data_IF_913133772105
#
_entry.id   IF_913133772105
#
_cell.length_a   1.000
_cell.length_b   1.000
_cell.length_c   1.000
_cell.angle_alpha   90.00
_cell.angle_beta   90.00
_cell.angle_gamma   90.00
#
_symmetry.space_group_name_H-M   'P 1'
#
loop_
_entity.id
_entity.type
_entity.pdbx_description
1 polymer ?
#
# COMPACT_ATOMS: atom_id res chain seq x y z
N UNK A 1 -1.82 -5.91 -27.53
CA UNK A 1 -2.90 -5.63 -27.91
C UNK A 1 -4.11 -6.86 -26.60
N UNK A 2 -3.28 -7.29 -25.98
CA UNK A 2 -3.99 -8.91 -25.68
C UNK A 2 -4.52 -7.96 -23.93
N UNK A 3 -3.23 -7.00 -23.67
CA UNK A 3 -2.95 -6.78 -22.39
C UNK A 3 -4.36 -5.24 -21.94
N UNK A 4 -4.68 -4.42 -23.10
CA UNK A 4 -5.61 -3.72 -22.87
C UNK A 4 -7.25 -4.10 -22.51
N UNK A 5 -7.56 -5.20 -23.31
CA UNK A 5 -8.96 -6.28 -23.43
C UNK A 5 -8.90 -6.78 -22.09
N UNK A 6 -7.69 -6.94 -20.95
CA UNK A 6 -7.82 -7.21 -19.15
C UNK A 6 -7.79 -5.92 -18.62
N UNK A 7 -7.97 -4.96 -19.51
CA UNK A 7 -7.99 -3.82 -17.74
C UNK A 7 -9.40 -3.37 -18.40
N UNK A 8 -10.01 -3.27 -19.60
CA UNK A 8 -11.21 -2.29 -19.90
C UNK A 8 -12.08 -3.18 -19.11
N UNK A 9 -11.79 -5.01 -19.66
CA UNK A 9 -12.48 -6.08 -18.58
C UNK A 9 -12.71 -6.12 -17.17
N UNK A 10 -12.00 -5.97 -16.63
CA UNK A 10 -11.81 -5.50 -15.16
C UNK A 10 -13.05 -4.43 -14.31
N UNK A 11 -12.68 -3.28 -14.75
CA UNK A 11 -13.58 -2.01 -14.57
C UNK A 11 -14.90 -2.58 -15.05
N UNK A 12 -15.04 -2.79 -16.19
CA UNK A 12 -16.92 -3.22 -16.18
C UNK A 12 -17.26 -4.47 -15.56
N UNK A 13 -16.14 -5.88 -15.04
CA UNK A 13 -16.33 -6.63 -14.33
C UNK A 13 -16.60 -6.31 -12.76
N UNK A 14 -15.97 -5.49 -12.55
CA UNK A 14 -16.65 -4.70 -11.15
C UNK A 14 -18.04 -4.32 -10.75
N UNK A 15 -18.10 -3.30 -12.20
CA UNK A 15 -19.80 -2.64 -12.30
C UNK A 15 -20.70 -3.47 -12.57
N UNK A 16 -20.63 -4.01 -13.39
CA UNK A 16 -21.42 -5.35 -13.51
C UNK A 16 -21.35 -6.28 -12.23
N UNK A 17 -20.48 -6.74 -11.43
CA UNK A 17 -21.09 -7.32 -10.32
C UNK A 17 -21.51 -6.65 -9.07
N UNK A 18 -21.58 -5.42 -8.92
CA UNK A 18 -22.05 -4.23 -7.84
C UNK A 18 -23.59 -3.81 -8.83
N UNK A 19 -23.67 -4.50 -9.72
CA UNK A 19 -24.88 -3.90 -10.71
C UNK A 19 -25.67 -5.25 -10.46
N UNK A 20 -25.32 -6.46 -10.62
CA UNK A 20 -26.03 -7.75 -10.24
C UNK A 20 -26.15 -8.33 -8.61
N UNK A 21 -25.66 -7.55 -7.92
CA UNK A 21 -25.63 -7.87 -6.56
C UNK A 21 -26.86 -6.62 -5.96
N UNK A 22 -26.97 -5.68 -6.36
CA UNK A 22 -28.13 -4.32 -6.16
C UNK A 22 -28.84 -4.33 -6.79
N UNK A 23 -29.61 -5.46 -7.74
CA UNK A 23 -30.03 -5.86 -8.60
C UNK A 23 -31.27 -7.14 -7.98
N UNK A 24 -30.07 -7.72 -7.48
CA UNK A 24 -30.96 -9.04 -6.44
C UNK A 24 -31.24 -8.63 -5.09
N UNK A 25 -30.55 -7.63 -4.49
CA UNK A 25 -30.96 -6.97 -3.16
C UNK A 25 -32.06 -6.07 -3.74
N UNK A 26 -32.50 -5.25 -4.18
CA UNK A 26 -33.10 -4.67 -4.94
C UNK A 26 -34.78 -5.72 -5.31
N UNK A 27 -34.63 -6.53 -5.99
CA UNK A 27 -35.84 -7.09 -5.82
C UNK A 27 -36.13 -7.82 -4.55
N UNK A 28 -35.43 -8.54 -3.79
CA UNK A 28 -36.29 -8.67 -2.42
C UNK A 28 -36.63 -7.80 -1.36
N UNK A 29 -35.90 -6.67 -1.90
CA UNK A 29 -36.56 -5.47 -0.72
C UNK A 29 -38.03 -5.24 -1.26
N UNK A 30 -38.00 -4.89 -2.96
CA UNK A 30 -38.98 -4.25 -3.29
C UNK A 30 -40.34 -5.55 -3.05
N UNK A 31 -39.88 -6.97 -3.34
CA UNK A 31 -40.77 -7.55 -3.30
C UNK A 31 -41.14 -7.61 -1.60
N UNK A 32 -40.41 -7.00 -0.44
CA UNK A 32 -41.30 -7.26 0.74
C UNK A 32 -41.83 -5.47 0.68
N UNK A 33 -41.55 -4.66 -0.03
CA UNK A 33 -42.44 -2.98 0.04
C UNK A 33 -43.64 -3.63 -0.20
N UNK A 34 -44.21 -4.33 -1.45
CA UNK A 34 -44.89 -4.79 -2.21
C UNK A 34 -45.83 -5.28 -1.47
N UNK A 35 -45.35 -6.62 -0.37
CA UNK A 35 -46.13 -7.17 0.29
C UNK A 35 -46.67 -6.55 1.71
N UNK A 36 -45.54 -6.03 2.10
CA UNK A 36 -45.87 -5.18 3.30
C UNK A 36 -47.39 -4.15 3.13
N UNK A 37 -47.14 -3.23 1.81
CA UNK A 37 -48.23 -2.43 1.50
C UNK A 37 -49.35 -3.18 1.74
N UNK A 38 -49.86 -4.36 0.98
CA UNK A 38 -50.97 -5.28 1.45
C UNK A 38 -51.04 -5.75 2.60
N UNK A 39 -50.73 -5.26 3.37
CA UNK A 39 -50.89 -5.38 4.96
C UNK A 39 -52.11 -4.28 6.07
N UNK A 40 -52.87 -4.58 6.83
CA UNK A 40 -53.50 -3.41 7.51
C UNK A 40 -52.32 -2.98 8.53
N UNK A 41 -51.31 -3.64 8.88
CA UNK A 41 -50.28 -2.56 9.36
C UNK A 41 -48.88 -3.00 8.58
N UNK A 42 -49.22 -1.74 7.52
CA UNK A 42 -48.02 -2.24 6.49
C UNK A 42 -46.65 -1.54 7.33
N UNK A 43 -46.83 -0.42 8.48
CA UNK A 43 -45.28 -0.13 8.54
C UNK A 43 -44.42 -1.26 9.59
N UNK A 44 -45.23 -2.06 10.43
CA UNK A 44 -45.43 -3.32 11.31
C UNK A 44 -44.47 -3.95 10.40
N UNK A 45 -45.15 -4.44 9.31
CA UNK A 45 -44.72 -5.83 8.06
C UNK A 45 -43.46 -5.20 7.96
N UNK A 46 -43.19 -4.38 7.54
CA UNK A 46 -42.23 -4.06 6.93
C UNK A 46 -40.90 -3.82 7.31
N UNK A 47 -40.94 -3.09 8.96
CA UNK A 47 -40.07 -2.75 9.56
C UNK A 47 -39.77 -4.33 10.61
N UNK A 48 -40.41 -5.28 10.55
CA UNK A 48 -39.85 -6.53 11.17
C UNK A 48 -39.88 -7.79 9.73
N UNK A 49 -39.77 -7.08 8.87
CA UNK A 49 -39.59 -8.02 7.94
C UNK A 49 -37.87 -7.54 7.08
N UNK A 50 -37.59 -5.94 7.30
CA UNK A 50 -36.24 -5.50 7.45
C UNK A 50 -35.27 -5.99 8.18
N UNK A 51 -35.72 -6.33 9.34
CA UNK A 51 -35.19 -7.02 10.80
C UNK A 51 -34.82 -8.57 10.22
N UNK A 52 -35.77 -8.85 9.90
CA UNK A 52 -35.82 -10.41 9.46
C UNK A 52 -34.53 -10.28 7.87
N UNK A 53 -34.67 -9.40 7.35
CA UNK A 53 -33.82 -9.34 5.97
C UNK A 53 -32.31 -9.00 6.73
N UNK A 54 -31.88 -8.26 7.43
CA UNK A 54 -30.56 -7.66 7.75
C UNK A 54 -30.32 -9.04 8.80
N UNK A 55 -31.17 -9.72 9.84
CA UNK A 55 -30.58 -11.36 10.36
C UNK A 55 -29.99 -11.99 9.50
N UNK A 56 -30.54 -12.36 8.16
CA UNK A 56 -30.68 -13.34 7.19
C UNK A 56 -29.08 -13.11 6.09
N UNK A 57 -28.75 -11.37 5.69
CA UNK A 57 -27.90 -11.13 5.30
C UNK A 57 -26.73 -11.51 6.21
N UNK A 58 -26.60 -11.00 7.50
CA UNK A 58 -25.51 -11.62 8.54
C UNK A 58 -25.43 -12.60 8.85
N UNK A 59 -26.56 -13.75 9.06
CA UNK A 59 -26.05 -15.32 9.36
C UNK A 59 -25.52 -15.00 7.82
N UNK A 60 -26.02 -15.09 7.26
CA UNK A 60 -25.78 -15.80 5.17
C UNK A 60 -23.78 -14.95 5.16
N UNK A 61 -24.00 -14.03 5.46
CA UNK A 61 -23.12 -13.65 5.14
C UNK A 61 -21.57 -14.09 6.10
N UNK A 62 -22.13 -13.92 7.27
CA UNK A 62 -21.06 -14.98 8.54
C UNK A 62 -20.97 -16.01 7.69
N UNK A 63 -21.23 -16.71 7.23
CA UNK A 63 -21.13 -18.23 6.45
C UNK A 63 -20.54 -18.66 5.46
N UNK A 64 -20.92 -17.03 4.56
CA UNK A 64 -20.20 -16.45 2.92
C UNK A 64 -18.41 -16.58 3.28
N UNK A 65 -18.27 -15.67 4.86
CA UNK A 65 -17.68 -15.49 4.75
C UNK A 65 -16.32 -16.11 5.29
N UNK A 66 -16.85 -17.32 5.71
CA UNK A 66 -16.06 -18.42 6.88
C UNK A 66 -15.88 -19.33 5.74
N UNK A 67 -16.72 -19.71 4.40
CA UNK A 67 -16.55 -20.30 3.20
C UNK A 67 -15.72 -19.74 2.32
N UNK A 68 -15.54 -18.21 2.11
CA UNK A 68 -14.44 -17.65 1.74
C UNK A 68 -12.95 -17.43 1.69
N UNK A 69 -12.76 -17.82 3.48
CA UNK A 69 -11.49 -17.44 3.51
C UNK A 69 -10.15 -18.15 2.75
N UNK A 70 -9.34 -17.76 2.27
CA UNK A 70 -8.44 -18.50 1.47
C UNK A 70 -6.96 -19.26 2.35
N UNK A 71 -6.53 -20.19 1.57
CA UNK A 71 -5.83 -21.22 2.34
C UNK A 71 -4.37 -20.78 2.26
N UNK A 72 -3.81 -20.18 3.39
CA UNK A 72 -2.72 -20.20 3.36
C UNK A 72 -1.55 -21.12 3.11
N UNK A 73 -0.84 -21.62 1.72
CA UNK A 73 -0.03 -22.71 1.84
C UNK A 73 1.44 -22.23 2.91
N UNK A 74 1.29 -23.55 3.56
CA UNK A 74 2.46 -23.71 4.66
C UNK A 74 4.15 -23.49 3.88
N UNK A 75 5.16 -22.56 4.43
CA UNK A 75 6.20 -22.17 3.86
C UNK A 75 7.12 -23.61 3.87
N UNK A 76 7.35 -24.27 2.81
CA UNK A 76 8.29 -24.84 2.46
C UNK A 76 9.60 -24.18 2.65
N UNK A 77 11.09 -24.77 3.41
CA UNK A 77 11.79 -23.68 3.19
C UNK A 77 12.58 -23.23 1.97
N UNK A 78 12.52 -22.02 1.82
CA UNK A 78 12.83 -21.66 0.25
C UNK A 78 11.89 -20.68 -0.56
N UNK A 79 10.58 -20.64 -0.36
CA UNK A 79 9.55 -20.48 -1.06
C UNK A 79 8.91 -19.26 0.16
N UNK A 80 8.83 -17.90 -1.24
CA UNK A 80 8.09 -17.09 -0.20
C UNK A 80 6.99 -17.34 0.67
N UNK A 81 7.08 -16.87 1.83
CA UNK A 81 5.47 -16.65 2.74
C UNK A 81 4.82 -15.84 2.29
N UNK A 82 3.12 -16.42 2.30
CA UNK A 82 2.46 -15.59 1.65
C UNK A 82 1.46 -16.06 0.45
N UNK A 83 1.79 -17.47 -0.09
CA UNK A 83 1.49 -17.88 -1.24
C UNK A 83 -0.27 -18.40 -0.91
N UNK A 84 -1.48 -17.27 -1.15
CA UNK A 84 -2.67 -18.03 -0.64
C UNK A 84 -3.04 -19.32 -2.47
N UNK A 85 -3.37 -20.21 -1.78
CA UNK A 85 -4.38 -20.94 -1.87
C UNK A 85 -5.99 -20.65 -2.76
N UNK A 86 -6.41 -20.63 -3.81
CA UNK A 86 -7.52 -20.82 -3.97
C UNK A 86 -8.14 -21.81 -3.09
N UNK A 87 -9.32 -21.47 -2.31
CA UNK A 87 -9.88 -22.40 -1.68
C UNK A 87 -11.19 -23.44 -2.94
N UNK A 88 -10.98 -24.92 -1.98
CA UNK A 88 -11.87 -25.54 -3.00
C UNK A 88 -12.78 -25.93 -2.39
N UNK A 89 -13.38 -25.32 -0.97
CA UNK A 89 -14.43 -26.12 0.20
C UNK A 89 -15.96 -25.94 -1.00
N UNK A 90 -16.07 -25.44 -1.57
CA UNK A 90 -17.24 -24.94 -2.62
C UNK A 90 -17.48 -26.24 -3.64
N UNK A 91 -16.27 -26.21 -4.17
CA UNK A 91 -16.05 -27.62 -4.55
C UNK A 91 -16.89 -29.01 -4.33
N UNK A 92 -15.87 -29.20 -3.28
CA UNK A 92 -15.90 -30.12 -2.03
C UNK A 92 -17.96 -30.04 -1.90
N UNK A 93 -18.24 -28.73 -1.64
CA UNK A 93 -19.82 -29.16 -0.79
C UNK A 93 -20.69 -28.97 -2.24
N UNK A 94 -20.03 -28.06 -3.51
CA UNK A 94 -21.08 -28.93 -4.43
C UNK A 94 -21.28 -30.26 -5.11
N UNK A 95 -19.84 -31.35 -4.63
CA UNK A 95 -20.07 -32.71 -5.13
C UNK A 95 -20.94 -33.50 -3.73
N UNK A 96 -20.61 -33.18 -2.28
CA UNK A 96 -21.69 -33.40 -1.54
C UNK A 96 -22.80 -33.37 -1.69
N UNK A 97 -23.34 -32.27 -2.02
CA UNK A 97 -24.78 -31.87 -2.65
C UNK A 97 -25.14 -32.38 -3.07
N UNK A 98 -24.69 -32.39 -4.53
CA UNK A 98 -24.92 -33.56 -5.74
C UNK A 98 -25.26 -35.01 -4.96
N UNK A 99 -24.06 -35.16 -4.15
CA UNK A 99 -24.73 -36.79 -4.32
C UNK A 99 -25.91 -36.86 -2.98
N UNK A 100 -25.88 -35.81 -2.30
CA UNK A 100 -27.07 -36.12 -0.66
C UNK A 100 -28.21 -35.53 -1.79
N UNK A 101 -28.50 -35.18 -2.96
CA UNK A 101 -29.90 -34.81 -3.79
C UNK A 101 -30.69 -35.99 -4.35
N UNK A 102 -28.74 -36.64 -4.78
CA UNK A 102 -29.13 -38.16 -6.10
C UNK A 102 -29.53 -38.99 -4.70
N UNK A 103 -29.12 -39.05 -3.70
CA UNK A 103 -28.60 -40.10 -2.92
C UNK A 103 -29.80 -40.28 -1.58
N UNK A 104 -29.89 -39.43 -0.27
CA UNK A 104 -30.54 -39.45 0.91
C UNK A 104 -31.57 -38.25 0.91
N UNK A 105 -31.38 -37.78 -0.42
CA UNK A 105 -32.52 -36.28 -0.04
C UNK A 105 -34.17 -37.13 0.19
N UNK A 106 -34.43 -37.55 -0.68
CA UNK A 106 -36.20 -38.29 -0.57
C UNK A 106 -36.36 -38.54 0.98
N UNK A 107 -36.00 -38.76 1.62
CA UNK A 107 -36.41 -38.99 2.68
C UNK A 107 -36.72 -37.88 4.20
N UNK A 108 -35.01 -37.06 4.06
CA UNK A 108 -35.09 -35.74 5.01
C UNK A 108 -35.65 -34.11 4.85
N UNK A 109 -36.29 -34.48 3.03
CA UNK A 109 -36.54 -33.01 2.67
C UNK A 109 -37.94 -32.64 3.17
N UNK A 110 -38.68 -33.87 4.16
CA UNK A 110 -40.01 -33.64 4.67
C UNK A 110 -39.86 -33.08 5.83
N UNK A 111 -39.02 -33.46 6.51
CA UNK A 111 -38.72 -32.29 7.62
C UNK A 111 -38.22 -31.42 7.57
N UNK A 112 -37.23 -30.96 6.28
CA UNK A 112 -36.57 -29.79 5.98
C UNK A 112 -38.24 -28.24 5.73
N UNK A 113 -39.14 -28.99 5.43
CA UNK A 113 -40.44 -28.61 4.74
C UNK A 113 -41.10 -28.28 6.12
N UNK A 114 -41.16 -28.73 7.08
CA UNK A 114 -42.04 -28.78 7.78
C UNK A 114 -40.96 -27.63 9.32
N UNK A 115 -39.74 -27.54 8.98
CA UNK A 115 -38.86 -26.84 9.80
C UNK A 115 -38.99 -25.64 9.45
N UNK A 116 -38.94 -25.28 7.99
CA UNK A 116 -39.45 -23.58 7.14
C UNK A 116 -40.99 -23.62 7.25
N UNK A 117 -41.79 -24.12 7.60
CA UNK A 117 -43.07 -24.00 7.69
C UNK A 117 -43.58 -23.27 9.18
N UNK A 118 -42.30 -24.26 10.34
CA UNK A 118 -42.28 -23.60 11.65
C UNK A 118 -41.48 -22.49 11.97
N UNK A 119 -40.55 -22.21 11.56
CA UNK A 119 -39.64 -20.70 11.10
C UNK A 119 -41.33 -20.04 10.24
N UNK A 120 -41.39 -20.40 9.52
CA UNK A 120 -42.43 -19.14 8.57
C UNK A 120 -43.44 -18.84 9.87
N UNK A 121 -43.74 -19.46 10.09
CA UNK A 121 -45.14 -18.93 11.59
C UNK A 121 -44.48 -18.72 12.61
N UNK A 122 -43.62 -18.87 13.44
CA UNK A 122 -42.93 -17.64 14.02
C UNK A 122 -42.48 -16.66 13.76
N UNK A 123 -42.42 -16.62 12.28
CA UNK A 123 -42.34 -14.90 11.63
C UNK A 123 -43.71 -14.21 11.12
N UNK A 124 -44.56 -14.84 10.88
CA UNK A 124 -45.66 -14.35 10.29
C UNK A 124 -46.73 -12.96 11.16
N UNK A 125 -46.30 -13.20 12.62
CA UNK A 125 -46.87 -11.97 13.53
C UNK A 125 -45.79 -10.68 13.14
N UNK A 126 -44.67 -10.62 12.61
CA UNK A 126 -43.61 -9.73 12.63
C UNK A 126 -43.46 -8.97 10.78
N UNK A 127 -44.44 -9.65 10.25
CA UNK A 127 -44.49 -9.63 8.55
C UNK A 127 -46.38 -8.85 8.80
N UNK A 128 -46.93 -9.00 9.75
CA UNK A 128 -48.16 -8.24 9.63
C UNK A 128 -49.71 -9.58 9.80
N UNK A 129 -49.08 -10.02 9.88
CA UNK A 129 -49.53 -11.64 10.40
C UNK A 129 -50.81 -12.28 9.12
N UNK A 130 -51.36 -13.39 9.34
CA UNK A 130 -52.19 -14.19 8.67
C UNK A 130 -51.40 -15.72 7.78
N UNK A 131 -52.12 -15.98 6.78
CA UNK A 131 -52.00 -17.04 6.24
C UNK A 131 -50.61 -17.38 5.79
N UNK A 132 -50.79 -16.32 4.89
CA UNK A 132 -49.96 -15.63 3.44
C UNK A 132 -49.06 -15.39 4.03
N UNK A 133 -48.44 -15.20 5.65
CA UNK A 133 -47.37 -14.53 5.33
C UNK A 133 -46.67 -15.33 6.35
N UNK A 134 -46.92 -16.83 6.32
CA UNK A 134 -46.20 -17.62 6.69
C UNK A 134 -45.01 -18.57 5.87
N UNK A 135 -45.46 -18.62 4.28
CA UNK A 135 -44.71 -18.61 3.10
C UNK A 135 -44.28 -17.64 2.63
N UNK A 136 -44.14 -16.45 2.75
CA UNK A 136 -43.23 -15.62 2.74
C UNK A 136 -42.62 -15.26 3.46
N UNK A 137 -42.54 -15.55 4.89
CA UNK A 137 -41.51 -15.24 6.15
C UNK A 137 -40.33 -16.27 5.84
N UNK A 138 -40.77 -17.74 5.54
CA UNK A 138 -39.49 -18.40 4.98
C UNK A 138 -38.87 -17.96 3.93
N UNK A 139 -40.03 -18.05 2.66
CA UNK A 139 -39.05 -17.77 1.44
C UNK A 139 -38.09 -16.38 1.81
N UNK A 140 -38.65 -15.11 2.33
CA UNK A 140 -37.81 -14.17 2.42
C UNK A 140 -36.34 -14.13 3.24
N UNK A 141 -36.55 -15.23 4.18
CA UNK A 141 -35.42 -15.54 5.19
C UNK A 141 -34.50 -16.48 4.43
N UNK A 142 -35.23 -17.47 3.51
CA UNK A 142 -34.67 -18.21 2.32
C UNK A 142 -33.24 -17.45 1.66
N UNK A 143 -34.12 -16.52 0.83
CA UNK A 143 -34.23 -15.54 -0.16
C UNK A 143 -32.39 -14.85 0.33
N UNK A 144 -32.76 -13.72 1.54
CA UNK A 144 -31.60 -12.66 1.90
C UNK A 144 -30.39 -13.72 2.84
N UNK A 145 -30.56 -15.07 3.32
CA UNK A 145 -29.45 -15.72 3.58
C UNK A 145 -28.57 -16.79 2.33
N UNK A 146 -29.12 -16.90 1.43
CA UNK A 146 -28.34 -17.25 0.45
C UNK A 146 -27.86 -16.00 -0.40
N UNK A 147 -28.69 -14.81 -0.40
CA UNK A 147 -27.75 -13.29 -0.80
C UNK A 147 -26.88 -13.04 0.02
N UNK A 148 -26.81 -12.90 1.51
CA UNK A 148 -26.04 -12.90 2.60
C UNK A 148 -24.69 -14.08 2.23
N UNK A 149 -25.55 -14.65 2.25
CA UNK A 149 -24.10 -16.11 1.80
C UNK A 149 -23.23 -15.78 0.52
N UNK A 150 -23.82 -15.42 -0.87
CA UNK A 150 -23.07 -15.18 -2.15
C UNK A 150 -22.51 -14.06 -1.85
N UNK A 151 -22.88 -13.06 -0.81
CA UNK A 151 -22.08 -11.83 -0.84
C UNK A 151 -20.84 -11.59 -0.41
N UNK A 152 -21.07 -12.57 1.11
CA UNK A 152 -20.42 -12.67 2.14
C UNK A 152 -18.71 -13.35 1.63
N UNK A 153 -19.21 -14.79 0.51
CA UNK A 153 -18.69 -15.64 0.38
C UNK A 153 -17.54 -14.48 -0.96
N UNK A 154 -17.91 -14.12 -1.87
CA UNK A 154 -17.85 -12.99 -3.01
C UNK A 154 -16.89 -12.28 -2.79
N UNK A 155 -17.18 -11.36 -1.63
CA UNK A 155 -16.48 -10.16 -0.84
C UNK A 155 -15.09 -10.81 -0.34
N UNK A 156 -14.85 -12.22 0.54
CA UNK A 156 -13.93 -12.81 1.43
C UNK A 156 -13.09 -13.32 0.18
N UNK A 157 -13.81 -14.43 -0.92
CA UNK A 157 -12.75 -14.57 -2.05
C UNK A 157 -12.30 -14.01 -2.49
N UNK A 158 -12.68 -12.24 -3.00
CA UNK A 158 -11.89 -11.24 -3.74
C UNK A 158 -11.40 -10.32 -3.15
N UNK A 159 -11.41 -9.88 -2.13
CA UNK A 159 -10.90 -8.47 -1.33
C UNK A 159 -9.65 -9.02 -0.32
N UNK A 160 -10.21 -10.24 0.30
CA UNK A 160 -8.99 -10.99 1.48
C UNK A 160 -7.87 -11.75 0.97
N UNK A 161 -7.73 -12.06 -0.24
CA UNK A 161 -6.15 -12.44 -0.75
C UNK A 161 -5.48 -10.96 -0.91
N UNK A 162 -6.03 -10.36 -1.42
CA UNK A 162 -5.42 -8.78 -1.91
C UNK A 162 -4.86 -8.11 -0.50
N UNK A 163 -5.72 -7.71 0.58
CA UNK A 163 -5.52 -7.24 1.16
C UNK A 163 -4.38 -8.01 2.27
N UNK A 164 -4.69 -9.15 2.63
CA UNK A 164 -4.05 -10.18 3.56
C UNK A 164 -2.40 -10.36 2.57
N UNK A 165 -1.77 -10.47 0.76
CA UNK A 165 -0.69 -10.37 -0.15
C UNK A 165 -0.47 -9.25 0.31
N UNK A 166 -0.71 -8.20 0.52
CA UNK A 166 -0.44 -6.33 0.66
C UNK A 166 0.33 -6.25 1.99
N UNK A 167 -0.31 -6.51 2.77
CA UNK A 167 0.08 -6.90 4.06
C UNK A 167 0.94 -7.74 4.50
N UNK A 168 1.13 -9.00 4.16
CA UNK A 168 2.08 -9.90 4.08
C UNK A 168 3.59 -9.73 3.79
N UNK A 169 3.21 -9.10 2.30
CA UNK A 169 4.94 -8.12 1.76
C UNK A 169 5.45 -6.85 2.43
N UNK A 170 4.20 -6.43 3.04
CA UNK A 170 4.66 -5.16 4.11
C UNK A 170 5.34 -5.65 5.26
N UNK A 171 5.19 -6.56 5.81
CA UNK A 171 5.58 -7.64 6.80
C UNK A 171 7.02 -8.10 6.70
N UNK A 172 7.26 -8.92 5.59
CA UNK A 172 8.19 -8.86 5.12
C UNK A 172 9.41 -8.35 4.73
N UNK A 173 8.94 -7.20 4.55
CA UNK A 173 10.20 -6.03 4.03
C UNK A 173 10.03 -5.52 5.46
N UNK A 174 9.51 -5.76 6.70
CA UNK A 174 9.96 -4.54 7.63
C UNK A 174 10.76 -5.86 8.64
N UNK A 175 10.52 -7.04 8.58
CA UNK A 175 11.47 -8.03 8.79
C UNK A 175 12.51 -8.36 8.29
N UNK A 176 12.71 -8.20 7.26
CA UNK A 176 13.66 -7.92 6.30
C UNK A 176 15.01 -6.74 6.62
N UNK A 177 14.13 -6.00 7.23
CA UNK A 177 14.46 -4.76 7.48
C UNK A 177 15.20 -4.67 9.00
N UNK A 178 14.36 -5.46 9.71
CA UNK A 178 14.57 -5.39 11.56
C UNK A 178 16.74 -6.63 10.75
N UNK A 179 16.19 -7.43 10.32
CA UNK A 179 17.39 -8.77 9.66
C UNK A 179 18.64 -7.76 9.39
N UNK A 180 19.21 -6.56 8.49
CA UNK A 180 20.02 -6.00 8.01
C UNK A 180 20.30 -4.79 8.67
N UNK A 181 19.64 -4.53 10.17
CA UNK A 181 19.81 -3.48 11.06
C UNK A 181 20.53 -4.51 11.98
N UNK A 182 20.66 -5.64 12.43
CA UNK A 182 20.96 -6.24 13.36
C UNK A 182 22.02 -6.82 13.11
N UNK A 183 22.74 -6.40 11.29
CA UNK A 183 23.83 -7.28 10.81
C UNK A 183 24.50 -5.46 10.50
N UNK A 184 24.00 -4.49 11.11
CA UNK A 184 24.46 -2.92 10.76
C UNK A 184 24.67 -2.21 9.31
N UNK A 185 23.61 -3.04 8.69
CA UNK A 185 23.07 -1.86 7.43
C UNK A 185 22.07 -1.39 7.70
N UNK A 186 22.30 -0.08 8.59
CA UNK A 186 20.92 0.87 9.10
C UNK A 186 20.43 1.67 7.63
N UNK A 187 21.63 1.89 6.51
CA UNK A 187 20.87 2.54 5.43
C UNK A 187 20.18 1.66 4.32
N UNK A 188 19.88 0.38 4.70
CA UNK A 188 19.50 -1.06 3.73
C UNK A 188 18.38 -1.54 4.52
N UNK A 189 18.46 -1.05 6.14
CA UNK A 189 16.90 -1.26 7.00
C UNK A 189 15.61 -0.71 6.84
N UNK A 190 16.46 0.86 6.53
CA UNK A 190 15.33 1.84 6.67
C UNK A 190 15.10 1.95 5.13
N UNK A 191 15.59 1.98 3.87
CA UNK A 191 14.93 1.81 2.79
C UNK A 191 13.85 0.68 2.63
N UNK A 192 14.07 -0.68 3.23
CA UNK A 192 12.91 -1.05 3.17
C UNK A 192 11.99 -1.49 4.37
N UNK A 193 12.23 -0.06 5.41
CA UNK A 193 10.83 0.15 6.22
C UNK A 193 10.23 1.17 5.85
N UNK A 194 10.45 1.87 4.81
CA UNK A 194 10.26 3.14 4.04
C UNK A 194 9.05 2.44 2.94
N UNK A 195 9.46 1.18 2.66
CA UNK A 195 8.95 0.67 1.28
C UNK A 195 7.53 -0.18 2.02
N UNK A 196 7.88 -0.45 3.22
CA UNK A 196 7.11 -1.38 3.84
C UNK A 196 5.51 -0.58 4.53
N UNK A 197 5.98 0.66 4.84
CA UNK A 197 4.74 1.73 4.98
C UNK A 197 4.11 2.17 4.08
N UNK A 198 4.98 2.44 2.62
CA UNK A 198 4.54 2.84 1.31
C UNK A 198 3.94 1.99 1.12
N UNK A 199 3.46 0.96 1.03
CA UNK A 199 2.46 -0.25 0.78
C UNK A 199 1.49 -0.35 1.90
N UNK A 200 1.62 -0.47 3.26
CA UNK A 200 0.49 -0.15 3.87
C UNK A 200 -0.35 1.32 4.03
N UNK A 201 0.02 2.86 2.93
CA UNK A 201 -0.58 3.37 2.91
C UNK A 201 -0.27 4.86 4.28
N UNK A 202 0.54 4.29 5.14
CA UNK A 202 1.15 5.12 5.94
C UNK A 202 1.83 6.18 5.55
N UNK A 203 2.24 6.22 4.37
CA UNK A 203 3.16 7.46 3.73
C UNK A 203 2.26 8.25 2.76
N UNK A 204 0.97 7.94 2.68
CA UNK A 204 0.58 7.88 1.21
C UNK A 204 -0.92 9.05 1.31
N UNK A 205 -0.32 10.21 1.84
CA UNK A 205 -2.64 10.63 1.69
C UNK A 205 -2.50 11.47 0.22
N UNK A 206 -1.65 10.87 -0.86
CA UNK A 206 -1.45 11.54 -2.41
C UNK A 206 -2.17 10.47 -3.41
N UNK A 207 -1.84 9.11 -2.66
CA UNK A 207 -1.96 8.17 -3.70
C UNK A 207 -3.78 8.07 -4.10
N UNK A 208 -4.54 7.87 -2.94
CA UNK A 208 -5.95 8.22 -3.28
C UNK A 208 -7.02 9.53 -4.57
N UNK A 209 -5.69 10.41 -4.14
CA UNK A 209 -6.35 12.02 -4.68
C UNK A 209 -5.73 12.05 -5.67
N UNK A 210 -4.50 11.26 -6.44
CA UNK A 210 -4.34 11.26 -7.38
C UNK A 210 -4.84 10.19 -8.50
N UNK A 211 -5.78 8.89 -7.72
CA UNK A 211 -6.52 7.98 -8.64
C UNK A 211 -8.12 8.36 -8.41
N UNK A 212 -8.52 9.10 -7.97
CA UNK A 212 -9.67 9.81 -8.34
C UNK A 212 -9.29 11.14 -9.00
N UNK A 213 -8.34 11.29 -9.55
CA UNK A 213 -8.29 12.88 -11.14
C UNK A 213 -7.63 11.70 -11.85
N UNK A 214 -7.27 10.25 -12.31
CA UNK A 214 -6.73 9.48 -12.97
C UNK A 214 -7.99 9.26 -13.80
N UNK A 215 -9.09 8.50 -12.63
CA UNK A 215 -10.52 8.22 -13.33
C UNK A 215 -11.48 9.26 -14.22
N UNK A 216 -10.77 10.48 -14.51
CA UNK A 216 -11.50 11.60 -14.61
C UNK A 216 -10.92 11.96 -16.65
N UNK A 217 -10.22 11.26 -17.05
CA UNK A 217 -9.31 11.12 -18.30
C UNK A 217 -9.68 10.11 -19.13
N UNK A 218 -9.32 10.26 -20.48
CA UNK A 218 -9.27 9.07 -21.18
C UNK A 218 -7.78 8.71 -21.64
N UNK A 219 -8.02 7.22 -21.54
CA UNK A 219 -6.89 6.24 -21.63
C UNK A 219 -6.13 6.55 -23.08
N UNK A 220 -5.01 7.68 -22.70
CA UNK A 220 -3.75 7.52 -23.81
C UNK A 220 -2.68 6.35 -23.82
N UNK A 221 -2.90 5.63 -24.56
CA UNK A 221 -1.89 4.22 -25.08
C UNK A 221 -0.58 4.43 -25.00
N UNK A 222 0.35 3.98 -23.94
CA UNK A 222 1.19 3.31 -23.86
C UNK A 222 2.65 4.11 -23.62
N UNK A 223 2.07 5.51 -23.06
CA UNK A 223 2.80 6.40 -22.24
C UNK A 223 3.20 6.06 -20.24
N UNK A 224 4.07 6.41 -19.82
CA UNK A 224 4.04 6.05 -18.25
C UNK A 224 2.94 6.81 -18.00
N UNK A 225 2.13 6.00 -16.96
CA UNK A 225 0.81 6.57 -16.85
C UNK A 225 1.22 7.84 -15.84
N UNK A 226 0.59 9.16 -15.99
CA UNK A 226 1.19 10.24 -15.03
C UNK A 226 2.80 10.81 -15.01
N UNK A 227 3.14 12.08 -14.80
CA UNK A 227 4.05 12.74 -14.54
C UNK A 227 5.30 11.80 -13.64
N UNK A 228 4.93 11.01 -12.79
CA UNK A 228 5.89 10.01 -12.03
C UNK A 228 6.28 8.99 -12.76
N UNK A 229 5.55 8.16 -13.82
CA UNK A 229 6.26 7.48 -14.47
C UNK A 229 6.59 7.91 -15.61
N UNK A 230 6.92 9.30 -16.33
CA UNK A 230 7.37 9.77 -17.28
C UNK A 230 9.09 9.75 -16.50
N UNK A 231 9.22 10.57 -15.24
CA UNK A 231 10.40 10.48 -14.48
C UNK A 231 11.14 9.46 -13.67
N UNK A 232 10.12 7.99 -13.60
CA UNK A 232 10.92 6.86 -13.45
C UNK A 232 11.48 5.89 -15.24
N UNK A 233 10.72 6.33 -15.49
CA UNK A 233 11.42 5.93 -17.10
C UNK A 233 12.79 6.90 -17.11
N UNK A 234 12.42 7.83 -17.38
CA UNK A 234 13.74 8.84 -17.54
C UNK A 234 15.11 8.82 -16.69
N UNK A 235 14.33 8.17 -15.63
CA UNK A 235 15.71 7.94 -14.66
C UNK A 235 16.85 6.24 -14.68
N UNK A 236 15.75 5.26 -15.22
CA UNK A 236 16.00 4.15 -15.41
C UNK A 236 17.08 4.44 -16.76
N UNK A 237 16.90 5.23 -17.57
CA UNK A 237 17.96 5.51 -19.05
C UNK A 237 18.87 6.46 -19.22
N UNK A 238 18.66 7.17 -17.99
CA UNK A 238 19.87 8.38 -17.61
C UNK A 238 21.28 7.88 -17.69
N UNK A 239 21.67 6.20 -17.36
CA UNK A 239 22.65 5.98 -16.71
C UNK A 239 23.78 5.78 -18.54
N UNK A 240 22.47 4.80 -19.16
CA UNK A 240 22.30 4.71 -20.82
C UNK A 240 22.56 5.63 -21.97
N UNK A 241 22.63 7.10 -21.41
CA UNK A 241 22.08 8.09 -22.12
C UNK A 241 23.64 8.43 -22.30
N UNK A 242 23.99 9.17 -23.83
CA UNK A 242 25.01 9.53 -24.08
C UNK A 242 25.04 11.34 -23.77
N UNK A 243 23.75 11.93 -22.74
CA UNK A 243 24.69 13.30 -22.27
C UNK A 243 25.58 13.60 -21.57
N UNK A 244 25.75 14.48 -21.40
CA UNK A 244 26.55 15.45 -20.73
C UNK A 244 26.01 16.35 -19.36
N UNK A 245 26.65 16.67 -18.00
CA UNK A 245 26.36 17.20 -17.14
C UNK A 245 26.17 18.83 -17.72
N UNK A 246 26.61 18.99 -18.70
CA UNK A 246 26.15 20.93 -19.34
C UNK A 246 25.27 20.25 -20.11
N UNK A 247 25.42 19.54 -21.04
CA UNK A 247 23.64 19.50 -22.27
C UNK A 247 22.27 19.26 -20.88
N UNK A 248 22.49 18.73 -19.63
CA UNK A 248 21.33 18.48 -18.82
C UNK A 248 21.13 19.73 -18.15
N UNK A 249 22.25 20.61 -18.17
CA UNK A 249 21.91 22.10 -17.25
C UNK A 249 21.53 22.95 -18.24
N UNK A 250 21.85 22.48 -19.79
CA UNK A 250 21.06 23.41 -21.01
C UNK A 250 19.88 23.20 -21.41
N UNK A 251 18.86 21.58 -20.85
CA UNK A 251 18.09 21.40 -20.81
C UNK A 251 17.03 21.41 -19.56
N UNK A 252 18.01 22.04 -18.35
CA UNK A 252 17.12 22.59 -17.48
C UNK A 252 16.64 24.14 -17.57
N UNK A 253 17.89 24.85 -18.33
CA UNK A 253 17.96 26.31 -18.35
C UNK A 253 16.73 26.76 -19.55
N UNK A 254 16.19 26.06 -20.54
CA UNK A 254 15.60 26.19 -21.29
C UNK A 254 14.16 26.19 -20.83
N UNK A 255 13.68 26.32 -19.24
CA UNK A 255 12.78 26.79 -18.48
C UNK A 255 11.42 26.22 -19.02
N UNK A 256 11.12 25.20 -19.52
CA UNK A 256 9.81 24.59 -19.33
C UNK A 256 9.70 23.57 -18.09
N UNK A 257 8.71 23.73 -17.23
CA UNK A 257 8.36 22.62 -15.91
C UNK A 257 8.86 21.18 -16.29
N UNK A 258 8.44 20.93 -17.81
CA UNK A 258 8.40 19.41 -17.85
C UNK A 258 9.71 19.04 -18.08
N UNK A 259 10.48 20.48 -19.08
CA UNK A 259 12.38 19.79 -19.15
C UNK A 259 13.04 19.75 -17.83
N UNK A 260 12.40 20.54 -16.76
CA UNK A 260 13.42 20.88 -16.06
C UNK A 260 12.95 19.84 -15.17
N UNK A 261 11.70 19.29 -15.12
CA UNK A 261 11.25 18.07 -14.31
C UNK A 261 12.64 16.72 -14.70
N UNK A 262 12.65 16.78 -16.26
CA UNK A 262 12.93 15.63 -17.15
C UNK A 262 14.67 15.74 -16.62
N UNK A 263 15.20 17.35 -16.72
CA UNK A 263 16.71 17.15 -16.07
C UNK A 263 16.95 16.48 -14.97
N UNK A 264 16.55 16.76 -13.82
CA UNK A 264 16.06 16.36 -12.47
C UNK A 264 16.06 14.81 -12.30
N UNK A 265 15.27 14.50 -13.40
CA UNK A 265 15.40 13.05 -13.32
C UNK A 265 16.31 12.09 -13.44
N UNK A 266 17.16 12.76 -14.69
CA UNK A 266 18.59 11.92 -15.26
C UNK A 266 19.83 12.66 -14.53
N UNK A 267 19.68 13.35 -13.40
CA UNK A 267 20.66 13.62 -12.16
C UNK A 267 20.13 12.79 -11.11
N UNK A 268 19.05 12.35 -11.04
CA UNK A 268 18.35 11.38 -10.14
C UNK A 268 19.23 10.01 -10.73
N UNK A 269 19.37 9.06 -11.78
CA UNK A 269 19.34 8.53 -12.56
C UNK A 269 21.33 7.66 -12.48
N UNK A 270 21.91 9.46 -12.72
CA UNK A 270 22.95 9.32 -13.09
C UNK A 270 23.78 10.10 -12.07
N UNK A 271 23.99 10.31 -10.78
CA UNK A 271 24.67 11.46 -10.19
C UNK A 271 25.87 12.05 -10.73
N UNK A 272 26.26 11.72 -11.89
CA UNK A 272 27.60 12.36 -12.91
C UNK A 272 26.92 13.47 -13.55
N UNK A 273 25.86 13.14 -13.90
CA UNK A 273 24.68 14.37 -14.80
C UNK A 273 24.46 15.56 -14.17
N UNK A 274 24.13 15.48 -13.11
CA UNK A 274 24.20 16.67 -11.70
C UNK A 274 24.44 17.87 -11.97
N UNK A 275 24.11 18.64 -11.94
CA UNK A 275 24.37 20.06 -11.60
C UNK A 275 23.96 21.21 -10.27
N UNK A 276 24.59 21.36 -9.41
CA UNK A 276 24.35 21.78 -8.04
C UNK A 276 23.84 22.95 -7.99
N UNK A 277 23.47 23.96 -9.08
CA UNK A 277 23.22 25.23 -9.41
C UNK A 277 21.53 24.88 -9.87
N UNK A 278 21.46 23.86 -10.60
CA UNK A 278 20.32 23.60 -11.28
C UNK A 278 19.46 23.22 -10.26
N UNK A 279 20.25 21.88 -9.50
CA UNK A 279 19.21 21.24 -8.41
C UNK A 279 18.61 22.33 -6.83
N UNK A 280 19.90 23.55 -6.73
CA UNK A 280 19.47 24.81 -5.45
C UNK A 280 18.22 25.26 -6.42
N UNK A 281 18.57 25.93 -7.61
CA UNK A 281 17.33 26.28 -8.32
C UNK A 281 15.99 25.81 -7.87
N UNK A 282 15.65 24.69 -8.13
CA UNK A 282 14.59 23.61 -8.26
C UNK A 282 13.89 23.59 -6.83
N UNK A 283 15.32 23.62 -5.68
CA UNK A 283 14.07 24.02 -4.51
C UNK A 283 14.42 25.36 -4.09
N UNK A 284 14.85 25.92 -4.69
CA UNK A 284 14.65 27.65 -3.82
C UNK A 284 13.58 28.57 -4.41
N UNK A 285 13.81 27.75 -6.00
CA UNK A 285 12.47 28.45 -7.13
C UNK A 285 11.99 27.60 -7.53
N UNK A 286 11.24 26.53 -6.93
CA UNK A 286 10.75 25.81 -7.56
C UNK A 286 8.92 26.18 -8.38
N UNK A 287 9.30 25.81 -9.61
CA UNK A 287 7.31 26.22 -10.62
C UNK A 287 6.51 25.70 -10.09
N UNK A 288 6.76 23.95 -8.90
CA UNK A 288 5.37 23.30 -8.95
C UNK A 288 5.96 22.68 -7.65
N UNK A 289 4.95 22.43 -6.40
CA UNK A 289 5.51 21.14 -5.98
C UNK A 289 6.21 19.84 -6.31
N UNK A 290 5.77 19.74 -7.63
CA UNK A 290 6.39 18.42 -7.72
C UNK A 290 7.88 18.62 -8.61
N UNK A 291 7.87 19.81 -9.10
CA UNK A 291 9.40 20.14 -9.50
C UNK A 291 10.41 19.99 -7.62
N UNK A 292 10.01 20.60 -6.81
CA UNK A 292 10.30 21.07 -5.55
C UNK A 292 10.74 19.64 -4.85
N UNK A 293 9.87 18.85 -5.23
CA UNK A 293 10.05 17.08 -4.63
C UNK A 293 11.47 16.34 -4.97
N UNK A 294 10.91 16.55 -6.78
CA UNK A 294 12.25 16.12 -7.78
C UNK A 294 13.63 16.92 -7.38
N UNK A 295 13.87 18.22 -7.28
CA UNK A 295 14.96 18.96 -6.95
C UNK A 295 15.69 18.46 -5.29
N UNK A 296 14.85 18.18 -4.51
CA UNK A 296 14.91 17.47 -3.34
C UNK A 296 15.42 15.67 -3.54
N UNK A 297 15.29 15.11 -4.15
CA UNK A 297 15.29 13.72 -4.81
C UNK A 297 16.72 14.14 -5.22
N UNK A 298 16.35 14.86 -6.15
CA UNK A 298 18.34 14.89 -6.74
C UNK A 298 19.26 14.89 -5.92
N UNK A 299 19.05 16.14 -5.45
CA UNK A 299 19.87 16.59 -4.00
C UNK A 299 20.40 15.76 -2.97
N UNK A 300 19.40 14.93 -2.57
CA UNK A 300 20.04 13.53 -1.73
C UNK A 300 20.94 12.43 -2.35
N UNK A 301 20.24 12.38 -3.72
CA UNK A 301 21.46 11.16 -4.51
C UNK A 301 23.13 12.14 -4.74
N UNK A 302 23.32 13.43 -4.38
CA UNK A 302 24.39 14.05 -4.99
C UNK A 302 25.06 14.00 -3.36
N UNK A 303 24.93 14.01 -1.98
CA UNK A 303 25.09 14.32 -0.60
C UNK A 303 26.36 13.62 -0.37
N UNK A 304 27.04 11.90 -1.29
CA UNK A 304 28.22 11.27 -0.68
C UNK A 304 28.96 11.87 -2.32
N UNK A 305 28.65 13.10 -3.01
CA UNK A 305 29.59 13.91 -4.14
C UNK A 305 29.49 15.54 -3.91
N UNK A 306 29.30 15.70 -3.26
CA UNK A 306 29.18 17.02 -2.77
C UNK A 306 30.41 17.43 -2.00
N UNK A 307 31.50 18.33 -2.69
CA UNK A 307 32.58 19.52 -1.84
C UNK A 307 31.84 20.11 -0.78
N UNK A 308 33.01 20.17 0.48
CA UNK A 308 32.03 20.90 1.89
C UNK A 308 31.50 22.24 1.50
N UNK A 309 31.76 22.85 0.20
CA UNK A 309 31.58 24.42 0.04
C UNK A 309 29.79 24.04 -0.69
N UNK A 310 29.99 22.79 -1.56
CA UNK A 310 28.81 22.83 -2.20
C UNK A 310 27.67 21.98 -1.01
N UNK A 311 28.11 21.33 0.08
CA UNK A 311 27.26 20.34 0.99
C UNK A 311 26.61 21.36 1.88
N UNK A 312 27.69 22.59 2.12
CA UNK A 312 26.89 24.07 2.92
C UNK A 312 26.12 24.96 2.06
N UNK A 313 25.88 24.76 1.10
CA UNK A 313 24.87 26.05 -0.11
C UNK A 313 23.72 25.05 0.29
N UNK A 314 23.38 23.47 0.03
CA UNK A 314 22.74 22.78 0.37
C UNK A 314 22.02 23.18 0.82
N UNK A 315 22.92 22.78 2.50
CA UNK A 315 21.81 22.95 3.57
C UNK A 315 21.40 23.97 3.88
N UNK A 316 21.68 24.84 3.57
CA UNK A 316 21.19 26.46 3.49
C UNK A 316 20.37 26.58 3.22
N UNK A 317 20.15 26.32 1.78
CA UNK A 317 18.56 26.21 0.55
C UNK A 317 17.87 25.27 1.02
N UNK A 318 17.94 24.21 1.99
CA UNK A 318 17.31 23.26 2.06
C UNK A 318 16.35 23.78 3.30
N UNK A 319 17.41 24.44 4.57
CA UNK A 319 17.05 24.77 5.42
C UNK A 319 15.82 25.86 5.73
N UNK A 320 16.53 27.20 4.77
CA UNK A 320 15.58 28.43 4.66
C UNK A 320 14.21 28.00 4.36
N UNK A 321 14.12 27.36 3.11
CA UNK A 321 12.94 26.79 2.32
C UNK A 321 11.86 26.07 3.53
N UNK A 322 12.46 25.21 5.03
CA UNK A 322 11.94 24.71 5.95
C UNK A 322 10.91 25.20 6.59
N UNK A 323 11.89 26.68 6.78
CA UNK A 323 11.33 27.82 8.09
C UNK A 323 10.54 29.28 7.18
N UNK A 324 11.06 29.02 5.84
CA UNK A 324 10.02 29.90 4.86
C UNK A 324 8.43 29.40 4.97
N UNK A 325 7.19 30.28 5.86
CA UNK A 325 5.74 29.84 5.75
C UNK A 325 5.21 29.32 4.30
N UNK A 326 5.91 30.27 3.14
CA UNK A 326 5.59 29.61 1.72
C UNK A 326 6.35 28.89 0.97
N UNK A 327 7.08 28.23 2.16
CA UNK A 327 8.40 26.90 1.43
C UNK A 327 7.44 25.69 1.80
N UNK A 328 8.39 25.12 1.79
CA UNK A 328 8.04 23.65 2.67
C UNK A 328 7.23 23.41 3.53
N UNK A 329 5.98 22.84 3.24
CA UNK A 329 4.69 22.54 3.90
C UNK A 329 5.30 21.41 5.18
N UNK A 330 5.33 21.78 6.31
CA UNK A 330 5.52 20.80 7.57
C UNK A 330 4.54 19.65 7.56
N UNK A 331 4.93 18.39 7.52
CA UNK A 331 4.62 17.32 7.92
C UNK A 331 4.36 16.64 6.00
N UNK A 332 4.71 17.28 4.84
CA UNK A 332 4.72 16.86 3.66
C UNK A 332 5.75 15.60 3.16
N UNK A 333 6.04 15.41 2.55
CA UNK A 333 6.88 14.19 1.73
C UNK A 333 7.88 15.51 1.52
N UNK A 334 7.67 16.52 0.87
CA UNK A 334 9.08 17.57 0.63
C UNK A 334 9.61 17.73 2.19
N UNK A 335 8.65 17.74 3.35
CA UNK A 335 9.63 18.50 4.47
C UNK A 335 10.44 17.26 5.57
N UNK A 336 9.80 15.97 5.21
CA UNK A 336 10.36 14.70 5.43
C UNK A 336 11.92 14.65 5.03
N UNK A 337 12.11 14.78 2.61
CA UNK A 337 13.27 14.44 2.74
C UNK A 337 13.94 15.92 2.59
N UNK A 338 13.68 16.78 3.14
CA UNK A 338 14.02 17.94 3.14
C UNK A 338 14.87 17.55 4.75
N UNK A 339 14.71 17.82 5.83
CA UNK A 339 15.18 16.86 7.13
C UNK A 339 15.78 15.66 7.20
N UNK A 340 15.83 14.89 6.21
CA UNK A 340 16.54 13.53 6.01
C UNK A 340 18.32 14.19 5.03
N UNK A 341 17.91 15.19 4.41
CA UNK A 341 19.19 16.15 3.65
C UNK A 341 20.02 16.61 5.00
N UNK A 342 19.23 17.35 5.58
CA UNK A 342 19.80 18.41 6.50
C UNK A 342 20.64 17.68 7.86
N UNK A 343 19.88 16.62 7.85
CA UNK A 343 20.33 14.90 8.60
C UNK A 343 21.38 14.79 8.61
N UNK A 344 21.95 14.15 7.25
CA UNK A 344 23.28 13.56 6.72
C UNK A 344 23.92 14.93 6.10
N UNK A 345 23.86 15.86 6.43
CA UNK A 345 24.60 16.88 6.34
C UNK A 345 25.66 17.63 7.15
N UNK A 346 24.40 17.23 8.87
CA UNK A 346 25.23 17.97 10.20
C UNK A 346 26.36 16.29 10.69
N UNK A 347 25.43 15.68 10.27
CA UNK A 347 27.04 14.48 10.53
C UNK A 347 28.02 14.49 10.14
N UNK A 348 28.29 15.38 8.92
CA UNK A 348 29.90 15.60 8.26
C UNK A 348 30.39 16.46 8.97
N UNK A 349 30.10 17.56 10.03
CA UNK A 349 30.14 19.02 10.59
C UNK A 349 30.43 18.71 12.26
N UNK A 350 31.47 17.25 12.25
CA UNK A 350 32.26 16.94 13.90
C UNK A 350 33.21 16.75 13.88
N UNK A 351 34.42 16.29 13.03
CA UNK A 351 35.71 16.35 14.01
C UNK A 351 36.22 17.64 14.04
N UNK A 352 36.61 18.13 15.73
CA UNK A 352 37.33 18.95 16.17
C UNK A 352 38.82 18.61 15.77
N UNK A 353 39.50 19.43 14.68
CA UNK A 353 41.05 19.55 14.83
C UNK A 353 41.30 19.21 16.42
N UNK A 354 41.99 18.06 16.70
CA UNK A 354 42.60 17.63 18.30
C UNK A 354 44.11 18.63 17.93
N UNK A 355 43.73 19.90 18.85
CA UNK A 355 44.55 20.77 18.97
C UNK A 355 46.13 19.83 19.21
N UNK A 356 47.32 20.18 18.36
CA UNK A 356 48.65 19.15 18.71
C UNK A 356 49.53 18.95 20.02
N UNK A 357 49.68 17.99 20.54
CA UNK A 357 50.17 17.69 21.60
C UNK A 357 51.07 18.38 21.54
N UNK A 358 51.84 19.47 22.29
CA UNK A 358 52.63 20.09 22.45
C UNK A 358 53.69 19.11 22.72
N UNK A 359 55.28 19.20 21.75
CA UNK A 359 56.17 17.53 21.53
C UNK A 359 56.81 17.62 23.12
N UNK A 360 57.22 16.30 23.30
CA UNK A 360 57.76 16.01 24.66
C UNK A 360 59.20 16.95 24.88
N UNK A 361 59.53 17.58 25.65
CA UNK A 361 60.27 18.44 25.99
C UNK A 361 61.58 17.46 26.60
N UNK A 362 62.72 17.66 26.07
CA UNK A 362 64.13 17.06 26.20
C UNK A 362 64.38 17.42 27.60
N UNK A 363 64.13 16.19 28.27
CA UNK A 363 65.30 16.67 29.59
C UNK A 363 66.79 16.23 29.59
N UNK A 364 67.82 17.14 29.91
CA UNK A 364 68.90 16.90 29.79
C UNK A 364 69.30 15.52 30.85
N UNK A 365 70.61 15.06 29.68
CA UNK A 365 71.58 14.08 29.75
C UNK A 365 72.09 14.50 31.08
N UNK A 366 72.13 13.38 32.41
CA UNK A 366 72.97 13.03 33.22
C UNK A 366 74.23 12.17 32.85
N UNK A 367 75.27 12.42 33.43
CA UNK A 367 76.10 11.31 33.21
C UNK A 367 76.73 10.15 33.85
N UNK A 368 76.78 8.91 33.65
CA UNK A 368 77.56 8.17 34.12
C UNK A 368 77.81 7.22 35.14
N UNK A 369 77.38 5.79 34.50
CA UNK A 369 77.87 4.51 35.37
C UNK A 369 77.51 3.97 36.46
N UNK A 370 78.23 2.88 36.92
CA UNK A 370 78.39 1.74 36.10
C UNK A 370 77.81 0.55 36.93
N UNK A 371 77.99 -0.74 36.19
CA UNK A 371 78.37 -1.92 36.71
C UNK A 371 77.19 -2.91 36.79
N UNK A 372 77.24 -4.01 35.63
CA UNK A 372 76.47 -5.11 35.19
C UNK A 372 76.12 -5.88 36.70
N UNK A 373 75.90 -7.22 36.93
CA UNK A 373 75.62 -8.57 35.43
C UNK A 373 74.55 -9.51 35.21
N UNK A 374 74.27 -9.65 34.22
CA UNK A 374 74.37 -10.70 33.89
C UNK A 374 73.15 -12.27 34.53
N UNK A 375 72.20 -13.00 34.28
CA UNK A 375 71.86 -14.08 34.51
C UNK A 375 70.27 -14.31 33.43
N UNK A 376 70.18 -15.37 32.45
CA UNK A 376 70.45 -16.49 32.43
C UNK A 376 69.06 -17.12 32.74
N UNK A 377 68.19 -17.97 31.59
CA UNK A 377 67.58 -18.91 31.74
C UNK A 377 66.21 -18.83 32.60
N UNK A 378 64.89 -19.76 31.67
CA UNK A 378 64.77 -20.99 31.18
C UNK A 378 63.53 -20.93 31.06
N UNK A 379 63.25 -21.80 29.87
CA UNK A 379 61.64 -22.29 29.61
C UNK A 379 60.35 -21.65 29.01
#
# INVERSE_FOLDING_TARGET
MAKARRRDGGAALRTVRWCATGVLAGTGLLGLLLFALGREHAWQALGGGLVVVGASVVLGGGLGFLFGVPRVRGGGTGEPQGSYAPNTNLEQVSDWLTKVLLGVGLTQLGSLGERLHDLGTALAPALGGGPEAVPFAAALVLYFLVFGFLAGWLVTRLALPQVLTETDQALDLFLAGQDRDRHGDKVGADDLRVRAMQQLGLLGGSAERQAALAGQLPPASGAPAGPEGVVAEVRSTARRSALTADQVRALFADGSEGRRIQALALMQGDPALADLPSVLDAIEHPRSDFEQYHGLLAARGLLSWLPAAGAQRLRDAVATQLVDPRGIPYGSDRSWLAEKILSRLQGTALVPEQPARPAPQAVPAQPGGPGGPSAAGTS
#
